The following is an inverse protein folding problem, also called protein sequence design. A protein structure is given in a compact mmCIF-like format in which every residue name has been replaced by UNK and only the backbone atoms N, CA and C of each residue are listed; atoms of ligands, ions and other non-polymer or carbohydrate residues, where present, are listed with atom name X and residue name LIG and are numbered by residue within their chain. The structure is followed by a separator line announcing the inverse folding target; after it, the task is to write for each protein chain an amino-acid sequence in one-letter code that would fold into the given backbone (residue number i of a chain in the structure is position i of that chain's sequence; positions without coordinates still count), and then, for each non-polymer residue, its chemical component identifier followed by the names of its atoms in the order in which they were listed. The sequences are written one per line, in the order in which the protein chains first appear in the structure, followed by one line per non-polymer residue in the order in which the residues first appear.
data_IF_520420797277
#
_entry.id   IF_520420797277
#
_cell.length_a   1.000
_cell.length_b   1.000
_cell.length_c   1.000
_cell.angle_alpha   90.00
_cell.angle_beta   90.00
_cell.angle_gamma   90.00
#
_symmetry.space_group_name_H-M   'P 1'
#
loop_
_entity.id
_entity.type
_entity.pdbx_description
1 polymer ?
#
# COMPACT_ATOMS: atom_id res chain seq x y z
N UNK A 1 -6.56 13.20 -3.16
CA UNK A 1 -5.77 13.86 -3.29
C UNK A 1 -4.43 12.87 -3.87
N UNK A 2 -3.39 12.97 -4.51
CA UNK A 2 -2.25 12.15 -4.69
C UNK A 2 -1.20 12.70 -4.11
N UNK A 3 -0.50 11.93 -3.44
CA UNK A 3 1.17 12.29 -3.05
C UNK A 3 2.10 11.04 -3.56
N UNK A 4 3.29 11.86 -3.81
CA UNK A 4 4.41 10.92 -4.83
C UNK A 4 5.62 11.07 -3.68
N UNK A 5 5.26 9.79 -2.99
CA UNK A 5 6.98 9.72 -2.33
C UNK A 5 7.38 8.48 -3.00
N UNK A 6 8.85 8.77 -3.32
CA UNK A 6 9.48 8.11 -4.12
C UNK A 6 9.42 7.48 -5.56
N UNK A 7 8.47 8.07 -5.90
CA UNK A 7 7.91 7.76 -7.72
C UNK A 7 6.84 6.88 -7.75
N UNK A 8 5.88 6.37 -6.06
CA UNK A 8 4.69 5.68 -6.20
C UNK A 8 3.84 6.47 -6.03
N UNK A 9 2.62 6.03 -6.53
CA UNK A 9 1.07 6.63 -6.18
C UNK A 9 0.42 6.44 -5.36
N UNK A 10 0.17 6.99 -4.44
CA UNK A 10 -0.96 6.50 -2.65
C UNK A 10 -2.40 6.97 -3.32
N UNK A 11 -3.15 6.52 -2.51
CA UNK A 11 -4.82 6.71 -2.96
C UNK A 11 -4.79 7.19 -1.65
N UNK A 12 -5.71 8.12 -1.37
CA UNK A 12 -6.64 8.71 0.37
C UNK A 12 -7.89 8.86 -0.40
N UNK A 13 -8.69 8.09 0.09
CA UNK A 13 -10.40 7.82 -0.25
C UNK A 13 -11.15 8.13 1.19
N UNK A 14 -11.31 9.38 0.96
CA UNK A 14 -12.82 8.99 1.76
C UNK A 14 -13.57 7.94 2.23
N UNK A 15 -13.94 7.71 3.72
CA UNK A 15 -14.29 6.74 4.05
C UNK A 15 -14.98 6.34 4.97
N UNK A 16 -16.51 7.16 4.80
CA UNK A 16 -17.35 7.53 5.96
C UNK A 16 -16.77 8.73 6.78
N UNK A 17 -16.37 8.77 8.07
CA UNK A 17 -15.80 9.76 8.99
C UNK A 17 -14.12 9.69 9.03
N UNK A 18 -13.63 8.92 8.23
CA UNK A 18 -12.55 8.41 8.24
C UNK A 18 -11.82 8.77 6.90
N UNK A 19 -10.46 8.15 6.74
CA UNK A 19 -9.97 7.93 5.33
C UNK A 19 -8.89 6.93 5.09
N UNK A 20 -8.94 6.16 4.03
CA UNK A 20 -8.63 5.05 3.81
C UNK A 20 -7.54 5.17 2.78
N UNK A 21 -6.08 4.75 3.17
CA UNK A 21 -4.78 5.30 2.82
C UNK A 21 -4.06 4.37 2.45
N UNK A 22 -3.93 3.86 1.41
CA UNK A 22 -3.00 2.96 0.40
C UNK A 22 -2.55 2.88 -1.00
N UNK A 23 -2.19 2.21 -1.77
CA UNK A 23 -1.54 0.66 -1.54
C UNK A 23 -0.10 0.38 -1.43
N UNK A 24 -0.33 -0.64 -0.50
CA UNK A 24 1.17 -0.93 -0.37
C UNK A 24 1.36 -2.45 -2.02
N UNK A 25 2.35 -2.73 -2.25
CA UNK A 25 2.74 -4.02 -3.00
C UNK A 25 3.80 -4.74 -2.61
N UNK A 26 3.58 -5.88 -1.94
CA UNK A 26 4.58 -6.97 -1.11
C UNK A 26 4.03 -8.13 -1.40
N UNK A 27 4.91 -8.80 -2.05
CA UNK A 27 4.98 -10.05 -2.03
C UNK A 27 4.76 -10.86 -1.15
N UNK A 28 3.72 -11.80 -1.08
CA UNK A 28 3.21 -12.99 -0.25
C UNK A 28 3.31 -14.25 -0.55
N UNK A 29 3.78 -14.83 0.43
CA UNK A 29 4.03 -16.05 -0.04
C UNK A 29 3.47 -17.52 1.53
N UNK A 30 2.44 -16.42 2.11
CA UNK A 30 2.12 -17.09 3.30
C UNK A 30 0.61 -17.70 3.14
N UNK A 31 -0.46 -18.39 4.22
CA UNK A 31 -1.17 -18.70 3.52
C UNK A 31 -2.60 -17.82 3.22
N UNK A 32 -3.08 -17.46 2.38
CA UNK A 32 -3.84 -16.68 1.75
C UNK A 32 -4.72 -16.19 2.77
N UNK A 33 -5.38 -17.06 3.86
CA UNK A 33 -6.63 -17.23 4.27
C UNK A 33 -6.45 -16.42 5.47
N UNK A 34 -5.01 -15.84 6.06
CA UNK A 34 -4.68 -15.32 7.49
C UNK A 34 -3.74 -14.11 7.31
N UNK A 35 -4.18 -13.33 6.13
CA UNK A 35 -2.77 -11.73 5.10
C UNK A 35 -3.39 -10.98 6.20
N UNK A 36 -2.46 -10.47 6.82
CA UNK A 36 -2.66 -9.12 7.31
C UNK A 36 -1.41 -7.81 6.79
N UNK A 37 -2.10 -6.70 7.05
CA UNK A 37 -0.79 -5.89 6.93
C UNK A 37 -0.16 -5.90 8.17
N UNK A 38 1.33 -6.02 7.68
CA UNK A 38 2.47 -6.12 8.38
C UNK A 38 2.80 -4.10 9.48
N UNK A 39 3.19 -4.15 10.42
CA UNK A 39 3.57 -2.91 10.95
C UNK A 39 4.49 -2.05 9.81
N UNK A 40 5.49 -2.59 8.89
CA UNK A 40 6.10 -2.27 7.68
C UNK A 40 5.50 -1.22 6.92
N UNK A 41 4.19 -2.02 6.46
CA UNK A 41 3.74 -1.76 5.31
C UNK A 41 2.52 -0.60 5.77
N UNK A 42 2.30 -0.59 7.56
CA UNK A 42 1.96 0.91 7.63
C UNK A 42 3.00 1.79 7.60
N UNK A 43 4.26 1.94 8.19
CA UNK A 43 5.19 2.55 8.15
C UNK A 43 5.01 3.33 6.87
N UNK A 44 5.37 2.41 6.16
CA UNK A 44 5.34 2.76 4.78
C UNK A 44 4.65 3.89 4.02
N UNK A 45 3.33 3.39 4.35
CA UNK A 45 2.02 4.07 4.01
C UNK A 45 2.49 5.78 4.48
N UNK A 46 2.64 5.46 5.75
CA UNK A 46 2.44 6.92 7.14
C UNK A 46 3.87 7.47 6.16
N UNK A 47 5.46 7.21 6.00
CA UNK A 47 5.95 7.77 5.32
C UNK A 47 5.57 8.37 3.98
N UNK A 48 5.19 7.48 3.34
CA UNK A 48 4.57 7.80 1.80
C UNK A 48 3.84 8.86 1.73
N UNK A 49 2.86 9.56 2.55
CA UNK A 49 1.72 10.45 2.77
C UNK A 49 2.46 11.83 3.75
N UNK A 50 3.34 11.85 3.77
CA UNK A 50 3.98 12.79 4.92
C UNK A 50 3.84 13.98 4.69
N UNK A 51 4.23 13.92 3.38
CA UNK A 51 4.43 15.40 3.06
C UNK A 51 3.12 16.40 3.05
N UNK A 52 2.12 15.53 2.41
CA UNK A 52 0.41 15.81 2.29
C UNK A 52 0.21 15.92 3.90
N UNK A 53 0.63 15.08 4.92
CA UNK A 53 0.44 14.64 6.45
C UNK A 53 1.08 14.87 7.39
N UNK A 54 2.16 15.82 7.38
CA UNK A 54 3.37 16.06 8.39
C UNK A 54 2.51 15.74 9.80
N UNK A 55 1.68 15.91 10.62
CA UNK A 55 1.37 15.17 11.67
C UNK A 55 0.83 13.80 11.63
N UNK A 56 0.57 13.40 10.66
CA UNK A 56 -0.15 11.46 10.67
C UNK A 56 0.83 10.96 11.58
N UNK A 57 0.68 9.98 12.31
CA UNK A 57 1.63 9.41 13.26
C UNK A 57 0.65 7.71 13.03
N UNK A 58 1.39 6.95 13.72
CA UNK A 58 0.77 5.67 13.69
C UNK A 58 -0.22 5.35 14.57
N UNK A 59 -0.04 5.75 15.89
CA UNK A 59 -1.57 6.29 17.27
C UNK A 59 -2.97 6.85 16.32
N UNK A 60 -2.61 6.97 15.00
CA UNK A 60 -3.82 7.67 14.04
C UNK A 60 -4.20 6.49 13.97
N UNK A 61 -3.61 5.46 13.36
CA UNK A 61 -3.99 4.42 12.19
C UNK A 61 -5.09 3.23 13.40
N UNK A 62 -6.12 3.73 12.76
CA UNK A 62 -7.50 2.57 13.55
C UNK A 62 -7.26 1.29 13.22
N UNK A 63 -7.29 1.05 12.19
CA UNK A 63 -7.75 -0.09 11.49
C UNK A 63 -6.88 -0.66 10.19
N UNK A 64 -6.19 -1.85 9.75
CA UNK A 64 -5.48 -1.98 8.80
C UNK A 64 -6.58 -3.23 7.84
N UNK A 65 -6.35 -3.06 7.08
CA UNK A 65 -7.23 -4.14 5.74
C UNK A 65 -5.78 -4.80 5.08
N UNK A 66 -6.19 -5.74 4.15
CA UNK A 66 -5.03 -6.49 3.36
C UNK A 66 -6.24 -7.61 2.76
N UNK A 67 -5.18 -7.60 1.63
CA UNK A 67 -5.83 -8.25 0.07
C UNK A 67 -4.86 -8.57 -0.65
N UNK A 68 -5.30 -9.89 -1.15
CA UNK A 68 -4.39 -10.72 -2.35
C UNK A 68 -4.68 -10.08 -3.18
N UNK A 69 -3.56 -9.88 -4.43
CA UNK A 69 -3.99 -9.83 -6.05
C UNK A 69 -3.59 -11.99 -6.37
N UNK A 70 -5.07 -12.02 -6.82
CA UNK A 70 -4.58 -13.22 -7.74
C UNK A 70 -4.40 -12.87 -8.96
N UNK A 71 -2.69 -12.70 -9.12
CA UNK A 71 -1.84 -12.85 -10.10
C UNK A 71 -1.87 -13.77 -11.01
N UNK A 72 -2.06 -13.91 -12.22
CA UNK A 72 -2.09 -15.57 -12.87
C UNK A 72 -0.90 -15.28 -13.42
N UNK A 73 0.05 -16.07 -13.33
CA UNK A 73 1.63 -16.39 -13.86
C UNK A 73 1.63 -16.80 -15.42
N UNK A 74 0.84 -16.03 -15.62
CA UNK A 74 0.67 -16.23 -17.64
C UNK A 74 1.87 -14.68 -18.13
N UNK A 75 2.90 -15.43 -17.87
CA UNK A 75 3.71 -14.62 -18.37
C UNK A 75 3.85 -12.76 -18.20
N UNK A 76 4.57 -12.50 -17.32
CA UNK A 76 5.27 -10.80 -17.29
C UNK A 76 6.55 -11.53 -18.39
N UNK A 77 6.19 -10.94 -20.20
CA UNK A 77 7.24 -10.87 -20.48
C UNK A 77 8.13 -9.61 -20.15
N UNK A 78 9.37 -9.56 -19.20
CA UNK A 78 9.91 -8.86 -18.62
C UNK A 78 10.20 -7.76 -20.26
N UNK A 79 9.83 -6.93 -20.36
CA UNK A 79 10.15 -5.81 -21.34
C UNK A 79 11.44 -4.90 -20.68
N UNK A 80 12.32 -5.42 -19.88
CA UNK A 80 13.56 -5.50 -19.41
C UNK A 80 14.42 -5.99 -21.19
N UNK A 81 14.28 -6.69 -21.80
CA UNK A 81 15.10 -7.50 -23.11
C UNK A 81 14.57 -6.68 -24.50
N UNK A 82 14.53 -5.94 -24.22
CA UNK A 82 14.22 -4.80 -25.94
C UNK A 82 15.21 -4.24 -26.23
N UNK A 83 16.72 -4.20 -26.19
CA UNK A 83 17.72 -2.86 -25.83
C UNK A 83 17.86 -3.11 -27.95
#
# INVERSE_FOLDING_TARGET
MFSIAKGRHFFIIPWLDYSLIGITDTEYSGDPDIVEAKKEDVVYVLEGVREAFPGLELGDVLYTVAGLRALSDSGSLSTRDLS
#
